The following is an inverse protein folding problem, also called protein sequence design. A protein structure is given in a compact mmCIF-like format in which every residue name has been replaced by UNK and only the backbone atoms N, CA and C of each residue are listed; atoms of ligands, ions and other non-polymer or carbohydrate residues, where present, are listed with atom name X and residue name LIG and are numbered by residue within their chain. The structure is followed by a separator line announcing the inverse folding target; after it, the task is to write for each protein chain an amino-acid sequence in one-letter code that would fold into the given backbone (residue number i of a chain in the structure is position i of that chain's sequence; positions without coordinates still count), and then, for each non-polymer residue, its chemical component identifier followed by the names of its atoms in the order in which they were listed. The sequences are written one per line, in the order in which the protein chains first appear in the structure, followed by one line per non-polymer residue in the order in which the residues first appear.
data_IF_115952858183
#
_entry.id   IF_115952858183
#
_cell.length_a   1.000
_cell.length_b   1.000
_cell.length_c   1.000
_cell.angle_alpha   90.00
_cell.angle_beta   90.00
_cell.angle_gamma   90.00
#
_symmetry.space_group_name_H-M   'P 1'
#
loop_
_entity.id
_entity.type
_entity.pdbx_description
1 polymer ?
#
# COMPACT_ATOMS: atom_id res chain seq x y z
N UNK A 1 4.60 -21.49 -12.44
CA UNK A 1 5.91 -20.38 -12.87
C UNK A 1 6.14 -20.00 -11.53
N UNK A 2 7.45 -20.00 -11.40
CA UNK A 2 8.44 -18.40 -10.47
C UNK A 2 7.75 -17.26 -11.35
N UNK A 3 7.22 -16.34 -10.79
CA UNK A 3 7.55 -14.77 -11.38
C UNK A 3 8.50 -14.71 -11.97
N UNK A 4 9.16 -14.51 -13.04
CA UNK A 4 10.29 -13.73 -14.02
C UNK A 4 10.21 -12.32 -13.82
N UNK A 5 9.72 -11.61 -12.69
CA UNK A 5 9.70 -10.11 -12.16
C UNK A 5 11.36 -9.41 -12.08
N UNK A 6 11.98 -9.03 -12.22
CA UNK A 6 12.89 -8.49 -12.27
C UNK A 6 13.28 -7.31 -10.97
N UNK A 7 12.75 -7.81 -9.69
CA UNK A 7 12.77 -6.38 -8.51
C UNK A 7 13.82 -4.94 -8.98
N UNK A 8 13.61 -4.13 -8.93
CA UNK A 8 14.11 -2.91 -8.64
C UNK A 8 15.60 -3.22 -7.12
N UNK A 9 16.63 -2.78 -7.57
CA UNK A 9 17.95 -3.21 -5.99
C UNK A 9 17.14 -1.79 -5.07
N UNK A 10 16.92 -1.37 -4.28
CA UNK A 10 16.65 -0.48 -3.12
C UNK A 10 17.14 -0.66 -1.72
N UNK A 11 17.45 -0.07 -1.28
CA UNK A 11 17.68 -0.51 0.05
C UNK A 11 16.34 -0.78 1.64
N UNK A 12 17.07 -1.47 2.19
CA UNK A 12 15.68 -1.97 2.71
C UNK A 12 15.81 -0.47 4.37
N UNK A 13 14.44 -0.54 4.65
CA UNK A 13 13.97 -0.26 6.12
C UNK A 13 12.99 -1.12 6.81
N UNK A 14 12.61 -0.75 8.21
CA UNK A 14 12.06 -1.36 9.20
C UNK A 14 10.85 -0.63 9.06
N UNK A 15 9.59 -1.19 9.24
CA UNK A 15 8.41 -0.17 9.66
C UNK A 15 8.03 -1.07 10.61
N UNK A 16 8.03 -0.76 11.87
CA UNK A 16 8.15 -1.67 12.95
C UNK A 16 8.96 -3.08 12.73
N UNK A 17 8.32 -4.06 12.94
CA UNK A 17 9.07 -5.61 12.10
C UNK A 17 8.79 -5.63 10.88
N UNK A 18 8.62 -5.34 10.08
CA UNK A 18 8.04 -5.43 8.53
C UNK A 18 9.22 -4.60 7.92
N UNK A 19 10.00 -5.32 7.28
CA UNK A 19 11.24 -4.60 6.57
C UNK A 19 10.48 -4.78 4.92
N UNK A 20 10.87 -3.66 4.68
CA UNK A 20 10.56 -2.87 3.45
C UNK A 20 11.52 -2.49 2.39
N UNK A 21 12.03 -2.99 1.23
CA UNK A 21 12.96 -3.11 0.30
C UNK A 21 13.52 -4.06 -0.19
N UNK A 22 14.42 -4.41 -1.26
CA UNK A 22 15.14 -5.50 -2.38
C UNK A 22 14.61 -6.65 -2.04
N UNK A 23 14.66 -7.19 -1.14
CA UNK A 23 14.85 -8.81 -0.73
C UNK A 23 13.86 -9.34 -0.02
N UNK A 24 12.45 -8.04 0.71
CA UNK A 24 11.63 -7.83 1.57
C UNK A 24 10.17 -8.50 0.35
N UNK A 25 9.60 -9.19 0.98
CA UNK A 25 8.11 -9.48 0.42
C UNK A 25 7.30 -8.31 0.21
N UNK A 26 6.74 -7.80 -1.01
CA UNK A 26 6.49 -6.58 -1.29
C UNK A 26 4.89 -6.65 -0.28
N UNK A 27 4.89 -5.23 0.73
CA UNK A 27 4.16 -5.50 1.88
C UNK A 27 2.22 -4.73 1.35
N UNK A 28 1.80 -5.56 1.72
CA UNK A 28 0.74 -4.78 1.59
C UNK A 28 -0.13 -4.43 2.66
N UNK A 29 -0.72 -2.77 2.28
CA UNK A 29 -1.04 -1.62 3.16
C UNK A 29 -2.21 -1.56 3.02
N UNK A 30 -2.94 -1.07 3.98
CA UNK A 30 -4.78 -0.28 4.18
C UNK A 30 -4.36 0.81 5.17
N UNK A 31 -5.56 1.74 5.15
CA UNK A 31 -5.92 2.75 5.99
C UNK A 31 -7.13 2.98 6.40
N UNK A 32 -7.24 2.65 7.39
CA UNK A 32 -9.01 3.15 8.30
C UNK A 32 -9.32 4.26 7.93
N UNK A 33 -10.69 4.32 8.10
CA UNK A 33 -11.69 5.13 7.79
C UNK A 33 -12.71 5.53 9.03
N UNK A 34 -12.43 5.03 9.70
CA UNK A 34 -13.11 5.27 11.61
C UNK A 34 -12.30 7.09 11.92
N UNK A 35 -13.32 7.42 12.78
CA UNK A 35 -12.67 8.45 13.57
C UNK A 35 -11.64 8.02 14.39
N UNK A 36 -10.33 8.17 14.33
CA UNK A 36 -9.21 7.94 15.09
C UNK A 36 -9.09 8.34 16.86
N UNK A 37 -10.34 9.40 17.18
CA UNK A 37 -10.22 9.62 18.34
C UNK A 37 -11.60 8.34 19.01
N UNK A 38 -11.97 7.84 18.29
CA UNK A 38 -12.77 6.52 18.31
C UNK A 38 -11.98 5.26 18.67
N UNK A 39 -10.60 5.13 19.18
CA UNK A 39 -9.92 4.34 19.59
C UNK A 39 -10.02 2.84 19.54
N UNK A 40 -11.48 2.39 20.05
CA UNK A 40 -12.10 1.08 19.89
C UNK A 40 -12.79 0.97 18.73
N UNK A 41 -13.67 1.69 17.88
CA UNK A 41 -13.84 1.66 16.67
C UNK A 41 -13.11 1.40 15.68
N UNK A 42 -11.55 2.14 15.66
CA UNK A 42 -10.44 2.00 14.69
C UNK A 42 -9.61 0.78 15.45
N UNK A 43 -9.68 0.20 16.41
CA UNK A 43 -8.56 -1.25 16.74
C UNK A 43 -9.69 -2.07 16.10
N UNK A 44 -10.65 -1.96 16.29
CA UNK A 44 -11.58 -3.37 15.83
C UNK A 44 -11.40 -3.85 14.22
N UNK A 45 -10.98 -1.80 13.85
CA UNK A 45 -11.50 -2.01 12.26
C UNK A 45 -9.65 -2.54 11.48
N UNK A 46 -8.82 -2.36 12.40
CA UNK A 46 -7.71 -2.44 12.28
C UNK A 46 -6.99 -4.15 12.68
N UNK A 47 -7.69 -5.05 13.35
CA UNK A 47 -7.93 -6.02 13.56
C UNK A 47 -8.57 -6.78 12.07
N UNK A 48 -9.75 -6.79 11.27
CA UNK A 48 -10.40 -6.90 10.44
C UNK A 48 -9.39 -6.61 9.34
N UNK A 49 -8.69 -5.89 9.24
CA UNK A 49 -7.75 -5.52 8.08
C UNK A 49 -6.64 -5.74 8.21
N UNK A 50 -5.88 -7.00 9.49
CA UNK A 50 -5.03 -7.27 9.91
C UNK A 50 -5.13 -9.08 9.47
N UNK A 51 -6.51 -9.36 9.42
CA UNK A 51 -6.94 -10.52 9.33
C UNK A 51 -7.23 -10.77 7.96
N UNK A 52 -7.50 -9.72 7.05
CA UNK A 52 -7.68 -9.78 5.62
C UNK A 52 -5.99 -10.03 4.81
N UNK A 53 -4.94 -9.52 5.95
CA UNK A 53 -3.71 -10.08 5.46
C UNK A 53 -2.75 -8.59 5.59
N UNK A 54 -3.42 -7.50 5.80
CA UNK A 54 -2.37 -6.38 5.50
C UNK A 54 -1.17 -6.50 6.34
N UNK A 55 0.01 -6.02 5.82
CA UNK A 55 1.31 -6.24 7.02
C UNK A 55 1.09 -4.61 7.61
N UNK A 56 0.59 -3.62 7.53
CA UNK A 56 0.81 -2.49 7.75
C UNK A 56 -0.55 -1.68 7.70
N UNK A 57 -1.04 -0.84 8.71
CA UNK A 57 -2.15 0.18 8.61
C UNK A 57 -1.79 1.25 8.71
N UNK A 58 -2.44 2.03 8.18
CA UNK A 58 -2.11 3.51 8.01
C UNK A 58 -3.39 4.46 8.54
N UNK A 59 -3.47 5.10 9.55
CA UNK A 59 -4.47 6.16 10.62
C UNK A 59 -4.12 7.18 10.31
N UNK A 60 -5.31 7.97 10.53
CA UNK A 60 -5.11 9.87 10.51
C UNK A 60 -4.84 10.33 11.45
N UNK A 61 -4.24 11.17 11.58
CA UNK A 61 -3.82 12.29 12.92
C UNK A 61 -4.30 13.34 12.28
N UNK A 62 -5.03 14.22 12.35
CA UNK A 62 -5.74 15.23 12.05
C UNK A 62 -5.51 16.57 13.03
N UNK A 63 -5.21 16.05 14.37
CA UNK A 63 -5.62 16.87 15.43
C UNK A 63 -5.23 15.99 16.63
N UNK A 64 -4.96 16.69 17.76
CA UNK A 64 -3.94 16.24 19.25
C UNK A 64 -5.09 15.23 19.94
N UNK A 65 -6.37 14.96 19.68
CA UNK A 65 -7.31 14.08 20.30
C UNK A 65 -6.85 12.93 19.23
N UNK A 66 -6.84 13.18 17.99
CA UNK A 66 -6.36 11.77 17.16
C UNK A 66 -5.11 11.37 17.46
N UNK A 67 -3.92 11.85 18.13
CA UNK A 67 -2.19 11.51 18.78
C UNK A 67 -2.50 11.30 19.73
N UNK A 68 -3.45 11.59 20.91
CA UNK A 68 -3.45 11.21 22.20
C UNK A 68 -4.51 9.86 22.09
N UNK A 69 -5.20 9.55 20.99
CA UNK A 69 -6.03 8.05 20.64
C UNK A 69 -4.87 7.00 20.32
N UNK A 70 -4.00 7.42 20.03
CA UNK A 70 -3.05 6.68 18.48
C UNK A 70 -2.40 5.55 19.86
N UNK A 71 -1.85 6.14 20.85
CA UNK A 71 -1.40 5.83 22.00
C UNK A 71 -2.05 4.10 22.08
N UNK A 72 -3.22 4.57 22.60
CA UNK A 72 -4.16 3.11 22.66
C UNK A 72 -3.84 2.57 21.31
N UNK A 73 -4.45 2.99 20.45
CA UNK A 73 -4.11 1.72 19.29
C UNK A 73 -3.06 1.34 18.96
N UNK A 74 -1.61 2.09 18.82
CA UNK A 74 -0.66 1.06 18.69
C UNK A 74 -0.25 0.30 19.20
N UNK A 75 -0.40 0.54 20.78
CA UNK A 75 -0.50 -0.38 21.86
C UNK A 75 -1.05 -1.50 21.82
N UNK A 76 -2.48 -1.69 21.37
CA UNK A 76 -3.79 -2.82 20.85
C UNK A 76 -3.73 -3.56 19.24
N UNK A 77 -2.88 -2.50 18.59
CA UNK A 77 -2.51 -2.87 16.94
C UNK A 77 -1.62 -4.42 16.99
N UNK A 78 -2.67 -5.23 16.13
CA UNK A 78 -2.04 -6.76 15.81
C UNK A 78 -0.48 -6.23 14.57
N UNK A 79 -0.68 -5.24 14.12
CA UNK A 79 0.13 -5.05 13.03
C UNK A 79 0.90 -3.48 13.24
N UNK A 80 1.70 -2.95 12.44
CA UNK A 80 2.38 -1.71 12.65
C UNK A 80 1.62 -0.62 12.18
N UNK A 81 1.41 0.32 12.84
CA UNK A 81 0.81 1.63 12.67
C UNK A 81 2.01 2.84 11.82
N UNK A 82 1.47 3.38 10.60
CA UNK A 82 1.55 3.87 9.78
C UNK A 82 0.87 5.39 10.44
N UNK A 83 1.42 6.73 10.85
CA UNK A 83 0.58 7.75 11.25
C UNK A 83 0.81 8.67 10.13
N UNK A 84 -0.84 9.35 9.83
CA UNK A 84 -1.09 10.51 8.84
C UNK A 84 -0.88 11.64 8.73
N UNK A 85 -0.12 12.65 8.88
CA UNK A 85 0.55 14.12 9.00
C UNK A 85 0.58 14.73 7.99
N UNK A 86 -0.07 15.86 7.80
CA UNK A 86 -0.19 16.57 6.71
C UNK A 86 0.43 17.82 7.10
N UNK A 87 0.64 18.23 7.92
CA UNK A 87 1.53 19.70 8.44
C UNK A 87 1.61 20.24 9.75
N UNK A 88 0.93 19.56 10.85
CA UNK A 88 1.16 19.70 12.35
C UNK A 88 2.68 18.99 12.70
N UNK A 89 3.85 19.61 12.71
CA UNK A 89 4.73 19.26 13.23
C UNK A 89 4.52 18.56 14.82
N UNK A 90 4.40 19.44 15.46
CA UNK A 90 3.70 18.43 16.69
C UNK A 90 3.15 17.27 16.71
N UNK A 91 2.21 17.20 15.80
CA UNK A 91 1.48 15.93 15.65
C UNK A 91 2.09 14.49 14.90
N UNK A 92 2.87 15.33 14.45
CA UNK A 92 4.31 13.53 14.01
C UNK A 92 5.29 13.61 15.59
N UNK A 93 5.13 14.63 15.42
CA UNK A 93 6.37 14.17 17.35
C UNK A 93 5.52 13.05 18.31
N UNK A 94 4.20 13.65 18.35
CA UNK A 94 3.45 12.77 19.79
C UNK A 94 3.16 11.81 18.76
N UNK A 95 2.78 11.41 17.51
CA UNK A 95 2.00 10.17 17.25
C UNK A 95 3.81 9.09 17.01
N UNK A 96 5.72 10.29 17.10
CA UNK A 96 6.42 9.23 17.02
C UNK A 96 6.22 9.01 18.10
N UNK A 97 6.64 8.97 19.05
CA UNK A 97 6.26 9.05 20.88
C UNK A 97 4.85 8.28 21.57
N UNK A 98 4.20 8.61 20.57
CA UNK A 98 2.79 7.42 20.64
C UNK A 98 3.16 5.73 20.50
N UNK A 99 4.36 5.52 19.65
CA UNK A 99 5.11 4.52 19.22
C UNK A 99 4.55 3.92 17.63
N UNK A 100 4.25 5.13 17.19
CA UNK A 100 3.81 4.87 15.31
C UNK A 100 5.32 4.43 14.87
N UNK A 101 4.96 3.52 14.05
CA UNK A 101 6.15 3.01 13.24
C UNK A 101 6.74 3.72 11.81
N UNK A 102 5.66 4.33 11.45
CA UNK A 102 6.24 4.78 10.48
C UNK A 102 4.97 6.33 10.66
N UNK A 103 5.98 7.62 10.30
CA UNK A 103 5.50 9.15 10.26
C UNK A 103 5.02 9.23 8.26
N UNK A 104 3.48 9.09 7.73
CA UNK A 104 3.56 9.57 6.58
C UNK A 104 3.65 11.30 6.66
N UNK A 105 4.86 11.75 6.05
CA UNK A 105 4.67 13.50 6.20
C UNK A 105 5.70 13.69 5.18
N UNK A 106 5.46 15.01 4.94
CA UNK A 106 6.03 16.07 3.81
C UNK A 106 6.73 16.98 4.34
N UNK A 107 8.43 16.53 4.33
CA UNK A 107 9.14 17.73 5.14
C UNK A 107 9.07 19.16 4.65
N UNK A 108 8.39 19.30 3.85
CA UNK A 108 9.14 20.51 3.40
C UNK A 108 7.59 21.71 3.77
N UNK A 109 6.86 20.80 4.24
CA UNK A 109 4.88 21.28 4.30
C UNK A 109 5.74 21.27 5.83
N UNK A 110 6.07 21.07 6.78
CA UNK A 110 6.05 20.78 8.09
C UNK A 110 6.69 22.21 9.10
N UNK A 111 7.15 22.98 8.03
CA UNK A 111 7.42 24.48 8.37
C UNK A 111 9.10 24.81 8.32
N UNK A 112 9.77 25.41 9.42
CA UNK A 112 10.66 25.46 9.80
C UNK A 112 11.97 24.39 9.62
N UNK A 113 13.07 25.11 9.36
CA UNK A 113 14.22 23.77 9.57
C UNK A 113 14.33 23.46 10.88
N UNK A 114 14.07 24.02 12.13
CA UNK A 114 14.13 23.77 13.11
C UNK A 114 13.06 22.73 13.68
N UNK A 115 11.81 23.12 13.02
CA UNK A 115 10.71 21.91 13.25
C UNK A 115 10.66 20.83 12.30
N UNK A 116 11.46 20.41 11.72
CA UNK A 116 11.81 19.80 10.71
C UNK A 116 12.79 18.87 11.30
N UNK A 117 13.72 19.07 11.98
CA UNK A 117 14.83 18.76 12.67
C UNK A 117 14.44 18.00 13.88
N UNK A 118 13.71 18.79 14.84
CA UNK A 118 12.76 18.27 15.98
C UNK A 118 11.98 16.92 15.26
N UNK A 119 11.15 17.06 14.44
CA UNK A 119 10.31 15.65 13.79
C UNK A 119 11.21 14.91 13.55
N UNK A 120 13.01 14.88 13.26
CA UNK A 120 13.49 13.65 12.66
C UNK A 120 14.22 13.37 13.86
N UNK A 121 14.12 13.93 14.82
CA UNK A 121 15.31 13.36 15.72
C UNK A 121 13.72 12.70 16.79
N UNK A 122 12.71 13.38 16.79
CA UNK A 122 11.38 12.19 17.65
C UNK A 122 11.57 11.03 16.84
N UNK A 123 11.66 11.06 15.36
CA UNK A 123 11.18 9.80 14.57
C UNK A 123 12.82 8.75 14.76
N UNK A 124 14.02 8.88 15.16
CA UNK A 124 15.00 8.67 15.30
C UNK A 124 15.42 8.15 16.96
N UNK A 125 14.24 9.16 17.83
CA UNK A 125 14.58 8.60 18.79
C UNK A 125 13.39 7.01 19.40
N UNK A 126 12.42 6.78 18.27
CA UNK A 126 11.99 6.07 18.12
C UNK A 126 12.07 5.04 17.21
N UNK A 127 12.54 5.09 16.73
CA UNK A 127 13.04 3.99 16.08
C UNK A 127 11.64 4.17 14.74
N UNK A 128 11.41 5.03 14.59
CA UNK A 128 10.37 5.41 13.40
C UNK A 128 10.63 5.68 12.12
N UNK A 129 10.95 5.05 11.26
CA UNK A 129 10.42 5.39 10.05
C UNK A 129 9.83 6.64 9.42
N UNK A 130 10.25 7.06 8.08
CA UNK A 130 9.56 8.28 7.57
C UNK A 130 8.89 7.97 6.06
N UNK A 131 8.15 8.07 5.62
CA UNK A 131 7.83 7.88 4.33
C UNK A 131 6.94 9.52 3.96
N UNK A 132 7.41 10.01 2.86
CA UNK A 132 7.63 10.95 2.04
C UNK A 132 6.88 10.32 1.24
N UNK A 133 5.32 11.31 1.62
CA UNK A 133 4.24 11.21 0.14
C UNK A 133 3.68 12.45 -0.50
N UNK A 134 4.49 12.55 -1.96
CA UNK A 134 3.72 13.44 -2.93
C UNK A 134 2.41 13.24 -3.80
N UNK A 135 1.52 14.02 -3.42
CA UNK A 135 0.50 13.62 -4.19
C UNK A 135 0.71 14.79 -5.49
N UNK A 136 -0.12 14.65 -6.65
CA UNK A 136 -0.37 15.71 -7.50
C UNK A 136 -1.09 16.61 -7.30
N UNK A 137 -1.76 16.61 -6.48
CA UNK A 137 -3.10 17.06 -5.85
C UNK A 137 -2.83 18.18 -4.64
N UNK A 138 -1.42 18.29 -4.38
CA UNK A 138 -1.37 18.85 -3.05
C UNK A 138 0.55 19.23 -3.11
N UNK A 139 1.08 19.88 -4.57
CA UNK A 139 2.45 20.03 -4.82
C UNK A 139 2.14 21.36 -3.71
N UNK A 140 3.80 21.41 -3.99
CA UNK A 140 4.54 22.34 -3.65
C UNK A 140 4.13 23.74 -4.16
N UNK A 141 3.78 25.24 -3.63
CA UNK A 141 3.48 26.53 -4.56
C UNK A 141 4.80 26.87 -5.61
N UNK A 142 6.17 26.85 -4.48
CA UNK A 142 7.20 26.72 -5.71
C UNK A 142 7.46 25.56 -6.18
N UNK A 143 7.20 24.71 -6.33
CA UNK A 143 7.40 23.53 -7.64
C UNK A 143 5.96 23.85 -8.93
N UNK A 144 4.94 24.40 -8.05
CA UNK A 144 3.77 24.58 -9.27
C UNK A 144 4.33 26.23 -9.85
N UNK A 145 5.02 26.80 -9.46
CA UNK A 145 5.20 28.03 -10.26
C UNK A 145 6.12 27.67 -11.01
N UNK A 146 7.16 26.99 -10.77
CA UNK A 146 8.34 26.38 -11.51
C UNK A 146 7.56 25.35 -13.22
N UNK A 147 6.34 24.44 -12.37
CA UNK A 147 5.89 23.54 -13.36
C UNK A 147 4.71 23.82 -14.48
N UNK A 148 4.41 24.98 -13.39
CA UNK A 148 2.78 25.26 -14.09
C UNK A 148 1.76 24.60 -14.28
N UNK A 149 1.92 23.48 -13.45
CA UNK A 149 0.80 22.36 -13.52
C UNK A 149 1.57 21.26 -13.28
N UNK A 150 0.65 20.32 -12.32
CA UNK A 150 1.56 19.38 -11.58
C UNK A 150 1.75 18.00 -12.96
N UNK A 151 2.46 18.08 -13.31
CA UNK A 151 3.54 16.42 -13.69
C UNK A 151 4.42 15.65 -13.35
N UNK A 152 4.82 14.85 -14.04
CA UNK A 152 5.46 13.72 -13.59
C UNK A 152 6.95 14.27 -12.92
N UNK A 153 7.18 15.23 -13.86
CA UNK A 153 8.80 15.97 -13.43
C UNK A 153 8.92 16.70 -12.45
N UNK A 154 7.45 17.33 -11.86
CA UNK A 154 7.40 17.98 -10.49
C UNK A 154 6.75 17.30 -9.65
N UNK A 155 6.17 15.77 -9.84
CA UNK A 155 6.10 15.28 -8.60
C UNK A 155 7.52 14.18 -8.21
N UNK A 156 8.60 14.12 -8.90
CA UNK A 156 9.90 14.01 -8.93
C UNK A 156 10.61 14.60 -8.51
N UNK A 157 10.35 15.69 -8.74
CA UNK A 157 11.28 17.23 -8.15
C UNK A 157 11.00 17.33 -6.59
N UNK A 158 9.63 17.14 -6.43
CA UNK A 158 9.08 17.50 -5.07
C UNK A 158 9.29 16.28 -3.99
N UNK A 159 9.73 14.97 -4.55
CA UNK A 159 10.16 13.79 -3.63
C UNK A 159 11.55 14.21 -3.30
N UNK A 160 12.19 14.21 -4.47
CA UNK A 160 13.68 14.08 -4.22
C UNK A 160 14.02 15.55 -3.38
N UNK A 161 13.21 16.98 -3.51
CA UNK A 161 13.48 17.74 -2.76
C UNK A 161 13.42 16.95 -1.50
N UNK A 162 12.52 16.37 -0.39
CA UNK A 162 12.16 16.14 0.66
C UNK A 162 13.05 15.25 0.60
N UNK A 163 13.38 13.89 0.11
CA UNK A 163 14.66 13.33 0.66
C UNK A 163 15.75 13.91 0.52
N UNK A 164 16.25 15.19 0.19
CA UNK A 164 17.55 15.62 0.46
C UNK A 164 17.13 16.05 1.81
N UNK A 165 16.66 16.71 2.21
CA UNK A 165 16.08 17.65 3.69
C UNK A 165 16.56 16.25 4.35
N UNK A 166 15.85 15.15 4.30
CA UNK A 166 16.22 13.81 5.12
C UNK A 166 18.01 13.22 5.23
N UNK A 167 18.05 13.05 4.37
CA UNK A 167 19.30 12.59 4.04
C UNK A 167 20.74 14.03 4.42
N UNK A 168 20.38 14.86 4.75
CA UNK A 168 21.03 16.42 4.93
C UNK A 168 20.89 16.44 6.39
N UNK A 169 20.02 15.88 7.09
CA UNK A 169 20.09 15.60 8.75
C UNK A 169 20.11 14.06 8.95
N UNK A 170 21.40 13.05 8.30
CA UNK A 170 21.29 11.70 8.37
C UNK A 170 19.99 10.99 9.02
N UNK A 171 19.30 11.24 7.92
CA UNK A 171 18.33 9.82 8.50
C UNK A 171 17.79 9.81 7.03
N UNK A 172 18.21 8.15 7.07
CA UNK A 172 18.11 7.13 5.99
C UNK A 172 16.85 6.16 5.95
N UNK A 173 16.10 5.96 7.31
CA UNK A 173 15.20 4.91 7.15
C UNK A 173 13.70 5.34 6.74
N UNK A 174 13.90 5.90 5.48
CA UNK A 174 12.17 6.26 4.96
C UNK A 174 12.01 6.03 3.54
N UNK A 175 10.72 5.71 2.90
CA UNK A 175 10.14 5.14 1.91
C UNK A 175 9.74 6.49 1.01
N UNK A 176 9.23 6.44 -0.35
CA UNK A 176 8.99 7.58 -1.35
C UNK A 176 7.72 7.27 -1.58
N UNK A 177 6.62 7.79 -1.86
CA UNK A 177 5.52 7.87 -2.88
C UNK A 177 5.62 8.88 -3.49
N UNK A 178 5.08 8.61 -4.63
CA UNK A 178 4.73 9.65 -5.80
C UNK A 178 3.06 9.33 -6.26
N UNK A 179 2.02 9.91 -5.97
CA UNK A 179 0.82 9.87 -6.40
C UNK A 179 -0.48 10.27 -7.36
N UNK A 180 -0.85 9.89 -8.29
CA UNK A 180 -2.23 10.67 -8.95
C UNK A 180 -3.17 9.74 -9.09
N UNK A 181 -4.48 10.78 -9.04
CA UNK A 181 -5.50 10.10 -9.50
C UNK A 181 -5.56 9.24 -11.26
N UNK A 182 -4.42 10.06 -12.12
CA UNK A 182 -4.61 9.66 -13.84
C UNK A 182 -2.90 8.43 -13.54
N UNK A 183 -3.26 7.35 -13.98
CA UNK A 183 -2.61 6.32 -14.12
C UNK A 183 -1.36 6.64 -15.17
N UNK A 184 -1.32 7.39 -16.14
CA UNK A 184 -0.13 7.34 -16.75
C UNK A 184 0.59 8.06 -16.64
N UNK A 185 0.52 9.58 -15.61
CA UNK A 185 0.96 10.43 -14.87
C UNK A 185 1.68 9.48 -13.70
N UNK A 186 0.95 8.99 -12.55
CA UNK A 186 1.78 7.84 -11.48
C UNK A 186 3.15 7.09 -12.00
N UNK A 187 2.31 6.32 -13.41
CA UNK A 187 3.51 5.16 -13.79
C UNK A 187 4.85 5.75 -14.11
N UNK A 188 4.46 7.26 -15.06
CA UNK A 188 6.17 8.06 -15.35
C UNK A 188 6.65 9.09 -14.10
N UNK A 189 5.83 9.18 -13.29
CA UNK A 189 6.74 9.66 -12.33
C UNK A 189 7.09 8.69 -11.74
N UNK A 190 7.05 7.64 -11.19
CA UNK A 190 7.61 6.56 -10.40
C UNK A 190 8.94 5.93 -11.18
N UNK A 191 8.66 5.57 -13.14
CA UNK A 191 9.69 5.35 -13.75
C UNK A 191 10.97 6.28 -13.33
N UNK A 192 10.46 7.55 -14.31
CA UNK A 192 11.28 8.71 -13.62
C UNK A 192 11.82 8.67 -11.87
N UNK A 193 11.41 8.65 -11.08
CA UNK A 193 12.20 8.23 -9.69
C UNK A 193 12.77 7.09 -9.38
N UNK A 194 12.72 6.26 -9.66
CA UNK A 194 13.51 4.93 -9.89
C UNK A 194 14.79 4.97 -10.78
N UNK A 195 14.69 5.60 -11.57
CA UNK A 195 16.68 6.07 -12.00
C UNK A 195 17.26 6.69 -11.44
N UNK A 196 16.60 7.90 -10.17
CA UNK A 196 17.05 8.66 -9.08
C UNK A 196 17.41 8.34 -8.17
N UNK A 197 16.69 7.18 -7.16
CA UNK A 197 17.10 6.62 -5.69
C UNK A 197 16.96 5.44 -5.85
N UNK A 198 17.24 4.69 -4.42
CA UNK A 198 17.43 3.60 -3.95
C UNK A 198 16.63 3.34 -3.06
N UNK A 199 15.95 4.38 -2.75
CA UNK A 199 14.85 4.46 -1.55
C UNK A 199 13.89 3.27 -1.92
N UNK A 200 12.60 2.72 -1.03
CA UNK A 200 11.84 1.86 -1.31
C UNK A 200 10.55 2.67 -1.77
N UNK A 201 9.82 1.96 -2.69
CA UNK A 201 8.66 2.60 -2.97
C UNK A 201 7.42 2.27 -2.50
N UNK A 202 6.19 3.06 -1.65
CA UNK A 202 5.27 3.09 -1.58
C UNK A 202 4.34 2.66 -2.70
N UNK A 203 3.91 2.21 -3.48
CA UNK A 203 2.87 2.50 -5.06
C UNK A 203 1.58 2.48 -4.66
N UNK A 204 1.20 2.80 -5.35
CA UNK A 204 -0.53 3.45 -4.88
C UNK A 204 -1.55 4.00 -6.24
N UNK A 205 -2.45 3.93 -6.54
CA UNK A 205 -2.89 4.87 -7.46
C UNK A 205 -4.42 5.88 -6.39
N UNK A 206 -3.86 6.77 -6.09
CA UNK A 206 -5.07 7.79 -5.45
C UNK A 206 -6.40 7.59 -6.10
N UNK A 207 -7.56 8.13 -4.88
CA UNK A 207 -8.70 8.60 -6.17
C UNK A 207 -9.31 7.33 -6.88
N UNK A 208 -8.92 6.30 -7.12
CA UNK A 208 -9.22 5.05 -7.72
C UNK A 208 -10.43 4.97 -8.22
N UNK A 209 -11.46 5.59 -7.07
CA UNK A 209 -12.99 4.93 -7.52
C UNK A 209 -13.70 4.48 -6.57
N UNK A 210 -14.69 3.94 -6.96
CA UNK A 210 -15.81 2.90 -5.58
C UNK A 210 -15.26 1.63 -6.74
N UNK A 211 -15.75 0.05 -5.91
CA UNK A 211 -15.03 -1.12 -5.82
C UNK A 211 -14.15 -1.74 -7.64
N UNK A 212 -15.25 -1.46 -8.03
CA UNK A 212 -15.15 -2.66 -9.54
C UNK A 212 -13.97 -1.61 -10.33
N UNK A 213 -14.48 -0.03 -10.70
CA UNK A 213 -14.17 1.03 -11.10
C UNK A 213 -12.70 1.13 -10.60
N UNK A 214 -12.45 1.38 -9.56
CA UNK A 214 -11.11 1.60 -8.27
C UNK A 214 -10.30 0.32 -8.39
N UNK A 215 -10.80 -1.24 -8.94
CA UNK A 215 -10.38 -2.37 -9.13
C UNK A 215 -9.57 -1.91 -10.39
N UNK A 216 -10.09 -1.85 -11.53
CA UNK A 216 -9.58 -1.87 -12.61
C UNK A 216 -8.30 -0.71 -12.76
N UNK A 217 -8.87 0.83 -12.44
CA UNK A 217 -7.79 1.20 -12.81
C UNK A 217 -6.43 1.17 -12.04
N UNK A 218 -6.52 0.48 -10.32
CA UNK A 218 -5.57 0.18 -9.93
C UNK A 218 -4.88 -0.49 -10.53
N UNK A 219 -5.39 -1.94 -10.71
CA UNK A 219 -4.92 -3.29 -11.86
C UNK A 219 -3.98 -3.00 -12.61
N UNK A 220 -4.75 -2.01 -13.53
CA UNK A 220 -3.67 -1.16 -14.41
C UNK A 220 -1.97 -0.62 -14.32
N UNK A 221 -1.95 0.54 -13.45
CA UNK A 221 -1.47 1.53 -12.95
C UNK A 221 -0.84 0.45 -11.73
N UNK A 222 -1.22 -0.08 -10.91
CA UNK A 222 0.27 -1.01 -9.90
C UNK A 222 0.48 -2.44 -10.83
N UNK A 223 -0.31 -2.82 -11.50
CA UNK A 223 -0.19 -3.93 -12.53
C UNK A 223 1.23 -4.06 -13.16
N UNK A 224 1.70 -2.32 -14.31
CA UNK A 224 2.19 -2.24 -15.00
C UNK A 224 3.65 -1.99 -14.35
N UNK A 225 3.82 -1.48 -13.08
CA UNK A 225 4.84 -0.78 -11.77
C UNK A 225 5.59 -2.35 -11.43
N UNK A 226 4.73 -3.29 -11.04
CA UNK A 226 4.72 -4.39 -10.41
C UNK A 226 5.84 -5.29 -11.63
N UNK A 227 5.03 -5.49 -12.80
CA UNK A 227 5.57 -6.29 -13.49
C UNK A 227 7.19 -5.72 -14.12
N UNK A 228 7.66 -4.24 -14.12
CA UNK A 228 8.77 -3.98 -14.13
C UNK A 228 9.91 -3.90 -12.71
N UNK A 229 9.34 -4.38 -11.93
CA UNK A 229 9.91 -4.41 -10.61
C UNK A 229 10.20 -3.36 -9.54
N UNK A 230 9.19 -1.87 -10.13
CA UNK A 230 8.68 -1.19 -8.68
C UNK A 230 7.81 -1.37 -8.12
N UNK A 231 8.40 -1.11 -7.01
CA UNK A 231 7.54 -1.27 -5.77
C UNK A 231 7.76 -1.91 -4.78
N UNK A 232 7.69 -1.55 -3.70
CA UNK A 232 8.42 -2.39 -2.31
C UNK A 232 7.40 -2.12 -1.32
N UNK A 233 6.59 -1.66 -1.30
CA UNK A 233 4.97 -1.66 -0.70
C UNK A 233 3.92 -1.38 -1.57
N UNK A 234 2.75 -1.98 -1.08
CA UNK A 234 1.55 -1.34 -2.10
C UNK A 234 0.46 -0.86 -1.25
N UNK A 235 -0.23 -0.27 -2.09
CA UNK A 235 -1.74 0.20 -1.04
C UNK A 235 -2.97 0.05 -2.66
N UNK A 236 -3.80 -0.37 -2.81
CA UNK A 236 -5.28 -0.12 -3.23
C UNK A 236 -6.26 1.13 -2.78
N UNK A 237 -6.51 2.25 -3.78
CA UNK A 237 -7.02 2.94 -2.33
C UNK A 237 -8.91 3.23 -3.02
N UNK A 238 -9.65 2.53 -2.39
CA UNK A 238 -11.13 2.31 -3.30
C UNK A 238 -12.07 3.15 -1.79
N UNK A 239 -12.82 3.59 -2.80
CA UNK A 239 -14.22 3.92 -1.70
C UNK A 239 -15.48 3.13 -1.30
N UNK A 240 -14.64 1.96 -0.82
CA UNK A 240 -15.03 1.22 -0.05
C UNK A 240 -14.49 0.21 1.37
N UNK A 241 -14.49 -0.54 1.35
CA UNK A 241 -14.41 -1.01 3.08
C UNK A 241 -12.84 -1.19 2.67
N UNK A 242 -11.99 -0.77 3.77
CA UNK A 242 -10.64 -0.92 4.00
C UNK A 242 -10.11 -2.49 3.39
N UNK A 243 -10.58 -3.13 3.91
CA UNK A 243 -10.69 -4.76 3.61
C UNK A 243 -10.68 -5.07 2.15
N UNK A 244 -11.67 -4.48 1.56
CA UNK A 244 -11.86 -4.78 0.19
C UNK A 244 -10.25 -4.58 -0.60
N UNK A 245 -9.48 -3.38 0.47
CA UNK A 245 -8.99 -2.66 -0.51
C UNK A 245 -7.10 -3.79 -0.31
N UNK A 246 -7.71 -4.53 1.03
CA UNK A 246 -6.33 -5.43 1.18
C UNK A 246 -6.68 -6.74 0.18
N UNK A 247 -7.60 -7.39 -0.06
CA UNK A 247 -7.98 -8.12 -0.44
C UNK A 247 -8.01 -8.21 -2.14
N UNK A 248 -8.34 -7.12 -3.14
CA UNK A 248 -7.48 -7.01 -4.29
C UNK A 248 -6.18 -6.11 -4.26
N UNK A 249 -5.11 -5.96 -3.63
CA UNK A 249 -4.50 -6.63 -3.66
C UNK A 249 -3.27 -7.44 -3.39
N UNK A 250 -4.27 -8.06 -2.57
CA UNK A 250 -3.60 -9.67 -2.68
C UNK A 250 -4.30 -10.54 -4.19
N UNK A 251 -4.88 -9.98 -4.56
CA UNK A 251 -5.47 -10.65 -5.47
C UNK A 251 -4.50 -10.40 -6.75
N UNK A 252 -4.27 -9.18 -6.94
CA UNK A 252 -2.64 -8.59 -7.79
C UNK A 252 -1.68 -9.02 -8.12
N UNK A 253 -1.36 -9.19 -6.48
CA UNK A 253 -0.03 -9.89 -6.46
C UNK A 253 -0.10 -11.24 -6.51
N UNK A 254 -1.24 -12.08 -6.21
CA UNK A 254 -1.08 -13.66 -7.16
C UNK A 254 -1.73 -13.72 -8.01
N UNK A 255 -2.11 -12.20 -8.80
CA UNK A 255 -2.17 -12.76 -10.05
C UNK A 255 -0.69 -12.78 -10.94
N UNK A 256 0.13 -12.00 -10.19
CA UNK A 256 1.48 -11.86 -10.61
C UNK A 256 2.39 -12.80 -10.50
N UNK A 257 1.88 -13.80 -9.27
CA UNK A 257 2.62 -14.83 -8.82
C UNK A 257 3.95 -13.78 -7.59
N UNK A 258 4.26 -12.86 -7.96
CA UNK A 258 4.56 -11.77 -6.82
C UNK A 258 4.49 -12.63 -5.27
N UNK A 259 3.04 -12.95 -4.63
CA UNK A 259 3.13 -13.17 -3.11
C UNK A 259 1.14 -13.77 -3.05
N UNK A 260 1.29 -14.81 -2.53
CA UNK A 260 0.46 -15.58 -2.63
C UNK A 260 -0.18 -15.51 -0.76
N UNK A 261 -1.69 -15.72 -1.05
CA UNK A 261 -2.03 -15.77 0.64
C UNK A 261 -3.50 -15.83 -0.15
N UNK A 262 -4.04 -16.71 0.78
CA UNK A 262 -5.59 -17.73 0.69
C UNK A 262 -5.59 -18.58 -0.62
N UNK A 263 -6.77 -19.13 -0.69
CA UNK A 263 -7.12 -20.28 -1.84
C UNK A 263 -7.21 -18.77 -3.58
N UNK A 264 -6.34 -19.14 -4.47
CA UNK A 264 -6.39 -19.10 -5.99
C UNK A 264 -7.41 -19.98 -6.86
N UNK A 265 -8.89 -19.42 -6.69
CA UNK A 265 -9.78 -20.38 -7.63
C UNK A 265 -9.44 -19.77 -9.27
N UNK A 266 -9.29 -20.71 -9.90
CA UNK A 266 -9.42 -20.57 -11.49
C UNK A 266 -10.53 -21.55 -11.96
N UNK A 267 -11.71 -20.45 -12.05
CA UNK A 267 -12.71 -21.22 -12.98
C UNK A 267 -12.65 -20.94 -14.34
N UNK A 268 -13.30 -21.42 -15.03
CA UNK A 268 -14.25 -20.97 -16.42
C UNK A 268 -15.43 -19.90 -16.20
N UNK A 269 -15.02 -18.64 -17.16
CA UNK A 269 -16.07 -18.32 -17.39
C UNK A 269 -17.69 -18.80 -17.65
N UNK A 270 -17.96 -19.61 -17.56
CA UNK A 270 -19.14 -20.63 -17.76
C UNK A 270 -19.23 -20.55 -19.19
N UNK A 271 -20.53 -21.27 -19.92
CA UNK A 271 -20.74 -21.18 -21.39
C UNK A 271 -21.77 -22.12 -21.92
N UNK A 272 -22.32 -22.51 -22.32
CA UNK A 272 -23.37 -23.36 -22.94
C UNK A 272 -23.58 -24.67 -22.96
N UNK A 273 -22.00 -25.23 -22.91
CA UNK A 273 -21.25 -26.63 -22.40
C UNK A 273 -21.76 -27.09 -20.83
N UNK A 274 -21.53 -26.35 -19.95
CA UNK A 274 -21.73 -25.90 -18.48
C UNK A 274 -22.50 -27.33 -18.05
N UNK A 275 -22.05 -28.03 -17.37
CA UNK A 275 -22.95 -29.22 -16.79
C UNK A 275 -23.76 -29.35 -15.09
N UNK A 276 -22.91 -27.50 -14.61
CA UNK A 276 -23.33 -27.04 -13.35
C UNK A 276 -23.42 -25.75 -13.72
N UNK A 277 -24.02 -24.96 -12.58
CA UNK A 277 -24.35 -23.99 -12.24
C UNK A 277 -22.31 -23.31 -12.09
N UNK A 278 -21.62 -23.26 -12.72
CA UNK A 278 -20.35 -22.63 -12.18
C UNK A 278 -20.28 -21.32 -11.85
N UNK A 279 -21.23 -20.26 -12.09
CA UNK A 279 -21.37 -18.87 -11.44
C UNK A 279 -21.32 -19.28 -10.23
N UNK A 280 -22.95 -19.91 -9.93
CA UNK A 280 -23.35 -20.06 -7.97
C UNK A 280 -21.96 -20.44 -7.06
N UNK A 281 -21.61 -21.89 -7.93
CA UNK A 281 -20.15 -22.83 -7.49
C UNK A 281 -19.14 -21.89 -7.08
N UNK A 282 -18.90 -21.23 -8.15
CA UNK A 282 -17.61 -20.56 -7.81
C UNK A 282 -17.68 -19.24 -6.49
N UNK A 283 -18.68 -18.40 -6.60
CA UNK A 283 -19.28 -17.82 -5.94
C UNK A 283 -19.37 -18.39 -4.35
N UNK A 284 -19.96 -19.69 -4.13
CA UNK A 284 -19.89 -20.41 -3.02
C UNK A 284 -19.20 -20.75 -2.54
N UNK A 285 -17.79 -21.26 -3.18
CA UNK A 285 -16.86 -21.81 -3.06
C UNK A 285 -15.81 -20.65 -2.51
N UNK A 286 -15.74 -19.20 -3.26
CA UNK A 286 -14.66 -18.29 -2.74
C UNK A 286 -15.17 -17.73 -1.40
N UNK A 287 -16.44 -17.95 -0.94
CA UNK A 287 -17.31 -17.54 0.18
C UNK A 287 -16.73 -18.17 1.66
N UNK A 288 -16.74 -19.47 1.16
CA UNK A 288 -16.65 -20.65 2.47
C UNK A 288 -15.05 -20.86 2.10
N UNK A 289 -14.08 -20.97 1.42
CA UNK A 289 -12.66 -20.46 1.29
C UNK A 289 -12.08 -19.31 2.10
N UNK A 290 -12.85 -18.27 2.29
CA UNK A 290 -12.27 -16.88 2.17
C UNK A 290 -11.38 -16.74 3.82
N UNK A 291 -11.54 -17.64 4.85
CA UNK A 291 -10.97 -18.19 6.28
C UNK A 291 -9.69 -18.79 5.48
N UNK A 292 -9.22 -19.14 4.71
CA UNK A 292 -7.91 -19.82 4.33
C UNK A 292 -6.80 -18.94 4.32
N UNK A 293 -5.95 -19.13 4.93
CA UNK A 293 -4.76 -18.12 4.92
C UNK A 293 -3.79 -18.83 4.09
N UNK A 294 -3.72 -20.21 3.89
CA UNK A 294 -2.84 -20.66 3.27
C UNK A 294 -2.88 -20.82 1.73
N UNK A 295 -2.06 -21.01 0.57
CA UNK A 295 -1.53 -20.84 -0.89
C UNK A 295 -2.60 -21.86 -1.07
N UNK A 296 -3.50 -22.40 -1.54
CA UNK A 296 -3.84 -23.21 -2.55
C UNK A 296 -4.70 -22.79 -3.37
N UNK A 297 -4.67 -23.91 -4.75
CA UNK A 297 -5.27 -23.57 -5.95
C UNK A 297 -6.08 -24.54 -6.45
N UNK A 298 -7.43 -24.06 -6.65
CA UNK A 298 -8.39 -24.77 -6.66
C UNK A 298 -9.10 -24.46 -7.96
N UNK A 299 -9.69 -25.78 -9.27
CA UNK A 299 -10.04 -25.26 -10.14
C UNK A 299 -11.15 -26.09 -10.75
N UNK A 300 -12.28 -24.81 -11.00
CA UNK A 300 -13.58 -25.72 -11.26
C UNK A 300 -13.80 -25.41 -12.90
N UNK A 301 -13.95 -26.11 -13.85
CA UNK A 301 -14.28 -26.34 -15.23
C UNK A 301 -15.45 -27.14 -14.89
N UNK A 302 -16.52 -26.01 -15.96
CA UNK A 302 -18.16 -26.43 -15.81
C UNK A 302 -18.59 -27.84 -16.86
N UNK A 303 -17.29 -28.38 -17.51
CA UNK A 303 -17.31 -28.92 -18.45
C UNK A 303 -15.96 -29.51 -18.92
N UNK A 304 -16.60 -31.22 -19.70
CA UNK A 304 -15.23 -32.13 -19.83
C UNK A 304 -13.91 -31.58 -20.93
N UNK A 305 -14.36 -30.33 -21.47
CA UNK A 305 -13.89 -30.16 -22.69
C UNK A 305 -12.47 -29.31 -22.60
N UNK A 306 -12.57 -28.27 -21.29
CA UNK A 306 -11.84 -27.73 -20.65
C UNK A 306 -10.52 -28.27 -19.31
N UNK A 307 -11.40 -29.72 -18.88
CA UNK A 307 -11.35 -30.13 -17.99
C UNK A 307 -10.07 -30.78 -17.43
N UNK A 308 -9.18 -31.70 -19.02
CA UNK A 308 -8.25 -33.40 -18.29
C UNK A 308 -7.45 -32.28 -19.03
N UNK A 309 -7.12 -31.73 -20.04
CA UNK A 309 -5.85 -31.30 -20.48
C UNK A 309 -5.06 -29.83 -19.20
N UNK A 310 -5.42 -29.71 -18.55
CA UNK A 310 -5.09 -28.68 -17.50
C UNK A 310 -4.13 -28.99 -16.15
N UNK A 311 -4.63 -30.15 -15.53
CA UNK A 311 -4.66 -30.91 -14.36
C UNK A 311 -3.21 -32.24 -14.05
N UNK A 312 -2.17 -30.92 -14.23
CA UNK A 312 -1.17 -31.86 -12.99
C UNK A 312 -0.93 -31.16 -11.85
N UNK A 313 -1.50 -30.47 -11.00
CA UNK A 313 -1.28 -29.87 -10.01
C UNK A 313 -2.54 -29.51 -9.11
N UNK A 314 -3.54 -30.03 -9.89
CA UNK A 314 -5.16 -29.20 -8.76
C UNK A 314 -6.28 -30.17 -8.24
N UNK A 315 -6.79 -29.69 -7.07
CA UNK A 315 -7.85 -30.17 -6.60
C UNK A 315 -9.00 -30.50 -7.41
N UNK A 316 -9.88 -31.10 -7.96
CA UNK A 316 -10.97 -30.98 -8.59
C UNK A 316 -12.35 -30.96 -7.25
N UNK A 317 -13.15 -30.09 -7.54
CA UNK A 317 -14.70 -30.25 -6.97
C UNK A 317 -15.27 -30.49 -7.67
#
# INVERSE_FOLDING_TARGET
MKSNIKRRKTRVINVGDVSVGYNSNISVQSMTNTNTQDSFATIDQIEKIADAGADLVRVSCPDQDSTNALKTIVKNSPIPIIADIHFHYKRAIEAADAGAACLRINPGNIGSLDRIKEVINAAKSNDCSIRIGVNAGSLERKILDKYKEPNSDAMVESALFHSQILKENDFHDFKISVKASDVFLTIDAYKKLAEKTDAPFHIGITEAGGLRAGTVKSSIGLGYLLLNGIGDTIRVSLSADPVEEVKVAFDLLKALDIRNRGVKVISCPSCSRQQFDVISTVSEIERRLSHIKQSLTVSIIGCVVNGPGKLKQQILV
#
